data_IF_493924526955
#
_entry.id   IF_493924526955
#
_cell.length_a   1.000
_cell.length_b   1.000
_cell.length_c   1.000
_cell.angle_alpha   90.00
_cell.angle_beta   90.00
_cell.angle_gamma   90.00
#
_symmetry.space_group_name_H-M   'P 1'
#
loop_
_entity.id
_entity.type
_entity.pdbx_description
1 polymer ?
#
# COMPACT_ATOMS: atom_id res chain seq x y z
N UNK A 1 25.66 -29.60 -1.90
CA UNK A 1 25.06 -29.81 -3.07
C UNK A 1 24.10 -30.42 -3.92
N UNK A 2 22.92 -30.56 -4.34
CA UNK A 2 22.07 -31.28 -4.67
C UNK A 2 23.23 -31.31 -6.33
N UNK A 3 23.11 -30.46 -6.45
CA UNK A 3 23.64 -30.66 -8.61
C UNK A 3 24.88 -29.80 -8.20
N UNK A 4 25.88 -30.64 -8.24
CA UNK A 4 27.60 -30.01 -7.96
C UNK A 4 27.61 -29.06 -9.33
N UNK A 5 27.49 -29.45 -10.00
CA UNK A 5 27.92 -29.28 -11.73
C UNK A 5 26.98 -28.42 -12.35
N UNK A 6 26.24 -27.66 -11.64
CA UNK A 6 24.99 -26.66 -12.45
C UNK A 6 25.88 -25.19 -12.31
N UNK A 7 25.09 -24.67 -13.64
CA UNK A 7 25.39 -23.16 -13.33
C UNK A 7 24.21 -22.98 -12.94
N UNK A 8 23.86 -21.66 -11.52
CA UNK A 8 23.03 -21.08 -11.30
C UNK A 8 23.04 -19.81 -12.18
N UNK A 9 21.73 -19.11 -12.62
CA UNK A 9 22.14 -17.61 -13.14
C UNK A 9 20.97 -17.42 -12.18
N UNK A 10 21.11 -15.76 -11.61
CA UNK A 10 19.94 -15.14 -10.93
C UNK A 10 19.47 -14.25 -11.96
N UNK A 11 18.47 -13.67 -11.95
CA UNK A 11 17.76 -12.39 -12.58
C UNK A 11 16.59 -12.07 -11.88
N UNK A 12 17.21 -10.71 -11.50
CA UNK A 12 16.06 -9.63 -10.47
C UNK A 12 16.49 -8.53 -10.90
N UNK A 13 15.07 -7.67 -11.05
CA UNK A 13 15.04 -6.13 -11.02
C UNK A 13 15.53 -5.54 -9.50
N UNK A 14 15.65 -6.23 -8.54
CA UNK A 14 15.61 -5.40 -7.12
C UNK A 14 16.47 -6.56 -6.42
N UNK A 15 17.65 -6.72 -6.45
CA UNK A 15 18.53 -7.71 -5.61
C UNK A 15 18.68 -7.34 -4.33
N UNK A 16 18.77 -8.67 -3.72
CA UNK A 16 18.46 -8.14 -2.15
C UNK A 16 20.17 -7.68 -1.78
N UNK A 17 20.20 -6.51 -0.74
CA UNK A 17 21.29 -5.49 -0.83
C UNK A 17 21.83 -5.77 0.69
N UNK A 18 21.12 -6.01 1.86
CA UNK A 18 21.90 -5.81 3.07
C UNK A 18 22.23 -7.33 3.87
N UNK A 19 21.44 -7.52 4.68
CA UNK A 19 21.98 -9.36 5.28
C UNK A 19 21.74 -10.33 4.31
N UNK A 20 20.93 -10.20 3.62
CA UNK A 20 21.01 -11.02 2.55
C UNK A 20 21.93 -10.92 0.88
N UNK A 21 22.53 -10.00 0.92
CA UNK A 21 23.31 -9.70 -0.44
C UNK A 21 24.58 -10.61 0.36
N UNK A 22 25.19 -11.00 1.12
CA UNK A 22 26.49 -12.10 1.14
C UNK A 22 25.88 -13.48 0.63
N UNK A 23 24.34 -13.79 1.11
CA UNK A 23 24.13 -14.96 0.52
C UNK A 23 23.89 -14.89 -1.25
N UNK A 24 23.34 -13.93 -1.30
CA UNK A 24 22.94 -13.91 -3.03
C UNK A 24 24.54 -13.93 -3.78
N UNK A 25 25.30 -13.25 -3.65
CA UNK A 25 27.10 -13.44 -3.80
C UNK A 25 27.15 -14.74 -3.99
N UNK A 26 27.00 -15.02 -2.51
CA UNK A 26 27.82 -16.50 -2.21
C UNK A 26 26.75 -17.81 -3.45
N UNK A 27 25.96 -17.40 -3.48
CA UNK A 27 25.06 -18.62 -3.96
C UNK A 27 24.79 -18.46 -5.63
N UNK A 28 25.11 -17.40 -6.69
CA UNK A 28 25.14 -16.98 -7.41
C UNK A 28 26.73 -16.52 -8.18
N UNK A 29 27.36 -15.64 -7.11
CA UNK A 29 28.80 -15.42 -7.42
C UNK A 29 28.36 -13.74 -7.76
N UNK A 30 29.73 -13.38 -8.67
CA UNK A 30 29.65 -11.95 -9.06
C UNK A 30 28.44 -11.30 -9.97
N UNK A 31 28.20 -10.54 -9.87
CA UNK A 31 27.23 -9.89 -11.05
C UNK A 31 28.34 -10.30 -12.54
N UNK A 32 26.89 -10.29 -13.00
CA UNK A 32 27.07 -10.81 -14.31
C UNK A 32 27.21 -9.51 -15.55
N UNK A 33 25.74 -8.55 -15.49
CA UNK A 33 25.93 -7.30 -15.93
C UNK A 33 24.86 -6.69 -15.13
N UNK A 34 24.63 -5.55 -15.44
CA UNK A 34 23.63 -4.46 -14.29
C UNK A 34 23.28 -3.41 -15.52
N UNK A 35 21.53 -3.25 -15.10
CA UNK A 35 21.02 -2.14 -16.07
C UNK A 35 20.37 -1.75 -15.14
N UNK A 36 20.60 -0.03 -14.62
CA UNK A 36 19.89 0.80 -13.79
C UNK A 36 18.93 1.65 -14.42
N UNK A 37 18.41 1.65 -13.51
CA UNK A 37 16.64 2.62 -13.40
C UNK A 37 16.95 4.00 -14.55
N UNK A 38 18.16 4.53 -14.54
CA UNK A 38 18.33 6.18 -14.51
C UNK A 38 18.76 5.62 -16.48
N UNK A 39 19.34 4.28 -16.61
CA UNK A 39 19.44 4.10 -18.41
C UNK A 39 18.16 3.36 -18.19
N UNK A 40 17.64 3.02 -17.83
CA UNK A 40 16.37 1.96 -17.95
C UNK A 40 15.38 3.51 -18.54
N UNK A 41 15.39 4.48 -17.42
CA UNK A 41 14.10 5.66 -18.11
C UNK A 41 14.99 6.50 -19.01
N UNK A 42 16.61 6.94 -19.54
CA UNK A 42 17.06 7.57 -20.75
C UNK A 42 16.80 6.80 -22.22
N UNK A 43 16.90 5.15 -21.58
CA UNK A 43 16.69 4.19 -22.87
C UNK A 43 15.11 4.48 -23.11
N UNK A 44 14.09 4.81 -22.39
CA UNK A 44 12.63 4.85 -22.56
C UNK A 44 12.19 3.41 -22.31
N UNK A 45 12.49 2.35 -21.41
CA UNK A 45 12.48 1.27 -20.87
C UNK A 45 11.07 1.26 -19.85
N UNK A 46 11.52 2.24 -19.04
CA UNK A 46 10.32 2.76 -18.30
C UNK A 46 10.27 3.89 -17.77
N UNK A 47 9.48 4.88 -17.12
CA UNK A 47 8.95 5.69 -17.05
C UNK A 47 9.95 6.35 -15.50
N UNK A 48 10.28 7.76 -15.87
CA UNK A 48 10.74 8.64 -14.99
C UNK A 48 9.16 8.64 -13.59
N UNK A 49 9.52 8.74 -12.61
CA UNK A 49 8.85 8.62 -11.30
C UNK A 49 8.40 10.29 -10.36
N UNK A 50 7.11 10.44 -10.18
CA UNK A 50 7.42 11.39 -9.45
C UNK A 50 6.70 11.07 -7.94
N UNK A 51 7.26 12.14 -6.96
CA UNK A 51 6.83 11.87 -5.78
C UNK A 51 6.10 12.74 -4.92
N UNK A 52 5.12 12.61 -3.87
CA UNK A 52 4.47 13.54 -3.67
C UNK A 52 4.03 13.46 -2.44
N UNK A 53 4.81 14.03 -1.35
CA UNK A 53 3.80 13.99 0.14
C UNK A 53 2.81 14.66 0.40
N UNK A 54 2.06 14.15 1.07
CA UNK A 54 0.73 14.42 1.71
C UNK A 54 0.95 14.32 3.09
N UNK A 55 1.24 15.64 4.15
CA UNK A 55 0.53 15.53 5.06
C UNK A 55 -1.19 15.45 5.71
N UNK A 56 -1.62 14.15 5.96
CA UNK A 56 -2.61 14.03 6.43
C UNK A 56 -2.79 14.24 8.25
N UNK A 57 -3.13 15.18 8.46
CA UNK A 57 -2.81 15.23 10.06
C UNK A 57 -3.99 14.01 10.60
N UNK A 58 -3.20 13.78 11.64
CA UNK A 58 -4.11 12.82 12.49
C UNK A 58 -4.54 14.01 13.36
N UNK A 59 -5.48 14.54 13.16
CA UNK A 59 -6.20 15.47 14.00
C UNK A 59 -7.22 14.98 15.43
N UNK A 60 -6.54 14.98 16.18
CA UNK A 60 -7.82 14.47 17.59
C UNK A 60 -8.46 15.77 17.72
N UNK A 61 -9.21 15.82 16.73
CA UNK A 61 -10.30 17.42 17.03
C UNK A 61 -10.13 17.50 18.73
N UNK A 62 -10.13 18.42 19.38
CA UNK A 62 -10.25 18.90 20.73
C UNK A 62 -9.74 18.12 21.79
N UNK A 63 -8.48 17.71 22.01
CA UNK A 63 -7.53 16.64 22.94
C UNK A 63 -8.11 16.97 24.16
N UNK A 64 -7.90 18.38 24.30
CA UNK A 64 -8.36 19.38 25.58
C UNK A 64 -9.70 19.19 25.80
N UNK A 65 -10.60 19.68 25.20
CA UNK A 65 -12.24 19.34 25.47
C UNK A 65 -12.75 18.26 26.25
N UNK A 66 -12.14 16.91 25.05
CA UNK A 66 -12.13 16.01 25.21
C UNK A 66 -11.82 15.07 26.66
N UNK A 67 -10.78 15.58 26.90
CA UNK A 67 -9.65 15.27 28.37
C UNK A 67 -10.55 15.83 29.61
N UNK A 68 -11.40 17.55 29.66
CA UNK A 68 -11.63 18.00 30.25
C UNK A 68 -13.34 17.21 30.63
N UNK A 69 -14.06 16.79 29.85
CA UNK A 69 -14.93 16.18 29.57
C UNK A 69 -15.06 15.28 29.99
N UNK A 70 -14.08 14.43 29.95
CA UNK A 70 -13.70 13.08 30.77
C UNK A 70 -13.28 13.60 32.20
N UNK A 71 -12.69 14.24 32.93
CA UNK A 71 -12.42 14.49 33.71
C UNK A 71 -13.58 15.25 34.86
N UNK A 72 -14.41 16.13 33.87
CA UNK A 72 -16.00 16.06 34.75
C UNK A 72 -16.85 14.79 35.23
N UNK A 73 -16.93 14.14 33.88
CA UNK A 73 -17.87 12.82 33.88
C UNK A 73 -17.48 11.66 34.76
N UNK A 74 -15.62 11.48 34.84
CA UNK A 74 -15.31 10.65 36.09
C UNK A 74 -15.16 10.93 37.90
N UNK A 75 -15.59 12.25 37.76
CA UNK A 75 -15.28 12.92 39.05
C UNK A 75 -15.22 12.27 39.96
N UNK A 76 -16.78 11.44 39.70
CA UNK A 76 -17.41 10.26 41.27
C UNK A 76 -16.88 9.21 41.18
N UNK A 77 -15.99 8.83 40.47
CA UNK A 77 -15.33 7.15 40.11
C UNK A 77 -14.18 6.97 41.13
N UNK A 78 -13.94 6.08 41.69
CA UNK A 78 -12.39 5.45 42.46
C UNK A 78 -11.51 5.39 41.15
N UNK A 79 -10.40 5.80 41.58
CA UNK A 79 -8.83 6.14 41.07
C UNK A 79 -8.54 5.02 39.91
N UNK A 80 -9.02 3.48 40.38
CA UNK A 80 -9.20 2.21 39.87
C UNK A 80 -9.74 2.26 39.02
N UNK A 81 -11.15 2.46 38.57
CA UNK A 81 -12.50 2.63 38.03
C UNK A 81 -12.15 3.72 36.83
N UNK A 82 -11.27 4.84 37.03
CA UNK A 82 -10.98 5.95 36.54
C UNK A 82 -9.90 5.60 35.42
N UNK A 83 -9.16 5.05 36.26
CA UNK A 83 -7.76 4.74 35.76
C UNK A 83 -8.48 3.11 34.12
N UNK A 84 -9.34 2.34 34.48
CA UNK A 84 -9.73 1.34 33.35
C UNK A 84 -10.69 2.01 32.36
N UNK A 85 -11.52 2.95 32.51
CA UNK A 85 -12.09 4.06 32.12
C UNK A 85 -11.19 4.96 30.90
N UNK A 86 -10.00 5.47 31.62
CA UNK A 86 -8.85 6.10 30.92
C UNK A 86 -8.61 5.35 29.90
N UNK A 87 -8.00 3.92 30.22
CA UNK A 87 -7.74 3.16 29.17
C UNK A 87 -8.52 3.03 27.84
N UNK A 88 -9.86 2.16 28.10
CA UNK A 88 -10.72 2.26 27.00
C UNK A 88 -10.78 3.40 26.29
N UNK A 89 -10.99 4.62 27.19
CA UNK A 89 -11.38 6.15 26.52
C UNK A 89 -9.98 5.84 25.77
N UNK A 90 -8.68 6.12 25.69
CA UNK A 90 -7.52 6.04 25.13
C UNK A 90 -7.57 5.28 24.09
N UNK A 91 -8.42 3.66 23.90
CA UNK A 91 -8.28 3.01 22.74
C UNK A 91 -9.79 3.63 21.57
N UNK A 92 -10.55 4.43 22.34
CA UNK A 92 -11.86 4.59 21.83
C UNK A 92 -10.93 5.75 20.91
N UNK A 93 -10.57 6.80 21.44
CA UNK A 93 -9.80 8.14 20.85
C UNK A 93 -9.22 7.44 19.50
N UNK A 94 -8.05 6.43 19.65
CA UNK A 94 -7.70 5.91 18.63
C UNK A 94 -7.94 5.43 17.39
N UNK A 95 -9.27 4.52 17.74
CA UNK A 95 -10.36 3.94 16.94
C UNK A 95 -11.04 5.49 15.76
N UNK A 96 -11.10 6.11 17.14
CA UNK A 96 -12.27 7.68 16.47
C UNK A 96 -11.28 8.83 14.98
N UNK A 97 -9.96 8.74 15.31
CA UNK A 97 -8.67 9.56 15.20
C UNK A 97 -8.08 8.46 13.98
N UNK A 98 -8.23 7.45 14.03
CA UNK A 98 -8.12 6.79 13.02
C UNK A 98 -8.89 6.42 11.90
N UNK A 99 -10.27 6.41 12.05
CA UNK A 99 -11.11 6.32 10.80
C UNK A 99 -11.04 7.55 10.55
N UNK A 100 -10.82 9.02 11.55
CA UNK A 100 -11.13 9.87 10.60
C UNK A 100 -9.91 10.32 9.59
N UNK A 101 -8.21 10.43 9.89
CA UNK A 101 -7.74 10.04 8.98
C UNK A 101 -7.78 9.52 7.44
N UNK A 102 -8.52 7.97 8.23
CA UNK A 102 -8.83 7.07 6.44
C UNK A 102 -9.31 7.91 5.56
N UNK A 103 -10.85 8.41 6.28
CA UNK A 103 -11.58 9.14 5.33
C UNK A 103 -11.04 10.02 4.91
N UNK A 104 -10.14 10.85 5.69
CA UNK A 104 -9.29 12.31 4.60
C UNK A 104 -8.62 11.47 3.49
N UNK A 105 -7.60 10.59 3.63
CA UNK A 105 -6.92 9.63 2.78
C UNK A 105 -7.92 8.92 1.43
N UNK A 106 -8.84 8.48 2.12
CA UNK A 106 -9.62 7.90 0.42
C UNK A 106 -10.59 9.27 -0.34
N UNK A 107 -10.31 10.06 0.76
CA UNK A 107 -11.42 11.80 0.38
C UNK A 107 -10.74 12.13 -0.67
N UNK A 108 -9.30 12.88 -0.26
CA UNK A 108 -7.84 12.72 -0.94
C UNK A 108 -7.47 12.23 -2.48
N UNK A 109 -8.32 10.45 -2.26
CA UNK A 109 -7.78 9.54 -3.49
C UNK A 109 -9.05 10.16 -4.53
N UNK A 110 -9.91 10.05 -4.08
CA UNK A 110 -11.51 10.63 -4.64
C UNK A 110 -10.90 11.58 -5.50
N UNK A 111 -10.45 12.83 -4.64
CA UNK A 111 -10.22 14.10 -5.55
C UNK A 111 -9.08 13.90 -6.78
N UNK A 112 -8.55 13.39 -6.71
CA UNK A 112 -7.46 12.40 -8.06
C UNK A 112 -7.76 11.92 -8.61
N UNK A 113 -8.79 11.23 -8.88
CA UNK A 113 -9.76 10.54 -9.74
C UNK A 113 -10.54 11.41 -10.13
N UNK A 114 -11.09 12.87 -9.84
CA UNK A 114 -11.49 13.69 -10.35
C UNK A 114 -10.90 14.77 -11.12
N UNK A 115 -9.42 14.98 -10.88
CA UNK A 115 -8.67 16.36 -11.50
C UNK A 115 -7.15 15.94 -11.77
N UNK A 116 -6.85 14.45 -11.53
CA UNK A 116 -5.96 13.71 -12.09
C UNK A 116 -6.26 13.08 -13.69
N UNK A 117 -5.54 14.11 -15.04
CA UNK A 117 -5.91 14.02 -16.60
C UNK A 117 -6.00 11.71 -16.82
N UNK A 118 -5.48 11.39 -16.28
CA UNK A 118 -5.49 10.07 -16.89
C UNK A 118 -6.37 9.22 -15.44
N UNK A 119 -6.55 9.55 -14.16
CA UNK A 119 -7.22 9.03 -13.56
C UNK A 119 -8.84 9.31 -13.94
N UNK A 120 -9.29 10.34 -14.22
CA UNK A 120 -10.02 11.36 -14.92
C UNK A 120 -10.58 10.61 -16.06
N UNK A 121 -10.19 10.39 -17.18
CA UNK A 121 -10.27 10.08 -18.20
C UNK A 121 -10.41 8.68 -18.51
N UNK A 122 -9.67 7.77 -17.35
CA UNK A 122 -10.28 6.14 -17.56
C UNK A 122 -9.14 5.23 -18.13
N UNK A 123 -8.13 6.19 -18.04
CA UNK A 123 -7.03 5.92 -19.29
C UNK A 123 -5.75 4.95 -18.28
N UNK A 124 -5.94 5.64 -17.10
CA UNK A 124 -5.14 5.13 -15.58
C UNK A 124 -5.94 4.87 -14.60
N UNK A 125 -5.02 3.72 -13.60
CA UNK A 125 -5.59 3.47 -12.86
C UNK A 125 -4.29 3.72 -11.32
N UNK A 126 -5.13 3.24 -10.22
CA UNK A 126 -4.32 3.05 -8.73
C UNK A 126 -4.12 2.12 -7.88
N UNK A 127 -3.14 1.80 -7.55
CA UNK A 127 -2.79 1.57 -5.84
C UNK A 127 -3.11 1.92 -4.55
N UNK A 128 -3.27 1.44 -3.73
CA UNK A 128 -3.51 1.93 -2.30
C UNK A 128 -2.81 0.77 -1.71
N UNK A 129 -1.05 1.20 -0.82
CA UNK A 129 -1.25 0.63 -0.24
C UNK A 129 -1.76 0.46 1.63
N UNK A 130 -2.19 -0.53 1.98
CA UNK A 130 -2.58 -0.01 3.38
C UNK A 130 -1.21 -0.65 4.41
N UNK A 131 -1.60 -0.74 5.74
CA UNK A 131 -0.72 -1.27 6.57
C UNK A 131 -1.43 -2.93 6.93
N UNK A 132 -2.18 -3.02 7.00
CA UNK A 132 -3.27 -4.14 7.45
C UNK A 132 -4.67 -4.67 6.82
N UNK A 133 -4.95 -5.88 6.59
CA UNK A 133 -6.02 -6.42 5.93
C UNK A 133 -7.01 -5.58 6.33
N UNK A 134 -6.92 -5.26 7.73
CA UNK A 134 -8.25 -5.06 8.36
C UNK A 134 -8.26 -3.09 8.10
N UNK A 135 -7.29 -2.10 7.37
CA UNK A 135 -7.10 -0.95 7.33
C UNK A 135 -7.98 -1.04 5.76
N UNK A 136 -7.35 -2.04 5.39
CA UNK A 136 -7.87 -2.13 3.56
C UNK A 136 -9.56 -2.52 3.68
N UNK A 137 -10.27 -3.17 4.68
CA UNK A 137 -11.30 -3.46 4.59
C UNK A 137 -11.77 -2.20 5.16
N UNK A 138 -11.77 -1.38 5.52
CA UNK A 138 -12.21 -0.09 6.39
C UNK A 138 -11.70 0.94 5.47
N UNK A 139 -10.95 0.96 4.31
CA UNK A 139 -10.94 1.78 3.01
C UNK A 139 -12.08 1.56 1.92
N UNK A 140 -11.83 0.15 1.43
CA UNK A 140 -13.13 -0.20 1.08
C UNK A 140 -14.16 0.02 1.50
N UNK A 141 -14.81 -0.07 2.69
CA UNK A 141 -15.52 0.29 3.35
C UNK A 141 -16.30 2.41 2.63
N UNK A 142 -15.50 2.89 3.21
CA UNK A 142 -15.10 3.88 3.07
C UNK A 142 -15.64 4.36 1.85
N UNK A 143 -14.66 3.82 0.61
CA UNK A 143 -15.03 4.19 -0.72
C UNK A 143 -16.19 3.70 -0.95
N UNK A 144 -16.66 2.52 -0.94
CA UNK A 144 -18.00 1.76 -1.28
C UNK A 144 -19.23 2.98 -0.87
N UNK A 145 -19.21 3.52 0.70
CA UNK A 145 -20.16 4.53 1.45
C UNK A 145 -20.30 5.77 0.25
N UNK A 146 -19.00 6.11 -0.10
CA UNK A 146 -18.60 7.59 -0.76
C UNK A 146 -19.34 7.61 -2.34
N UNK A 147 -19.47 6.30 -2.39
CA UNK A 147 -20.29 6.35 -4.24
C UNK A 147 -18.82 5.80 -5.59
N UNK A 148 -17.70 5.37 -4.87
CA UNK A 148 -16.76 5.27 -5.12
C UNK A 148 -16.53 3.67 -5.50
N UNK A 149 -17.47 3.06 -6.28
CA UNK A 149 -17.87 1.30 -6.11
C UNK A 149 -16.57 0.66 -7.19
N UNK A 150 -15.51 1.42 -8.20
CA UNK A 150 -14.65 0.74 -8.74
C UNK A 150 -13.48 0.66 -7.95
N UNK A 151 -13.16 -0.31 -6.97
CA UNK A 151 -12.55 -0.85 -5.91
C UNK A 151 -12.54 -1.78 -5.64
N UNK A 152 -11.45 -3.04 -5.33
CA UNK A 152 -11.38 -4.07 -5.00
C UNK A 152 -10.08 -4.08 -3.82
N UNK A 153 -10.06 -4.85 -3.08
CA UNK A 153 -9.20 -5.74 -2.23
C UNK A 153 -8.73 -6.85 -2.55
N UNK A 154 -7.18 -6.59 -2.89
CA UNK A 154 -6.36 -8.22 -3.16
C UNK A 154 -5.13 -8.33 -1.88
N UNK A 155 -5.38 -9.19 -0.92
CA UNK A 155 -4.78 -9.60 0.03
C UNK A 155 -4.55 -11.23 0.12
N UNK A 156 -3.71 -11.62 1.26
CA UNK A 156 -3.45 -12.94 1.44
C UNK A 156 -4.97 -14.16 1.72
N UNK A 157 -6.01 -13.04 2.47
CA UNK A 157 -6.98 -13.13 3.47
C UNK A 157 -8.09 -14.39 2.37
N UNK A 158 -8.41 -15.09 3.39
CA UNK A 158 -9.38 -15.75 2.59
C UNK A 158 -10.57 -16.20 4.02
N UNK A 159 -11.91 -15.54 3.49
CA UNK A 159 -12.70 -15.77 5.02
C UNK A 159 -13.13 -17.49 4.88
N UNK A 160 -12.99 -17.45 6.10
CA UNK A 160 -13.65 -18.72 6.82
C UNK A 160 -14.13 -18.86 8.00
N UNK A 161 -15.22 -19.89 8.15
CA UNK A 161 -16.40 -20.10 9.09
C UNK A 161 -15.79 -19.81 10.05
N UNK A 162 -14.38 -20.35 10.70
CA UNK A 162 -13.83 -20.35 12.03
C UNK A 162 -13.22 -18.79 12.30
N UNK A 163 -13.62 -17.68 11.29
CA UNK A 163 -13.35 -16.40 11.84
C UNK A 163 -14.67 -15.99 12.66
N UNK A 164 -15.69 -16.45 12.94
CA UNK A 164 -16.73 -16.10 13.69
C UNK A 164 -16.82 -17.08 14.91
N UNK A 165 -15.68 -17.96 15.57
CA UNK A 165 -15.67 -18.57 16.23
C UNK A 165 -13.95 -18.71 17.14
N UNK A 166 -13.70 -17.45 17.82
CA UNK A 166 -12.76 -17.04 18.73
C UNK A 166 -12.90 -17.07 20.01
N UNK A 167 -12.70 -18.39 21.00
CA UNK A 167 -12.61 -18.30 22.54
C UNK A 167 -12.06 -18.05 22.90
N UNK A 168 -10.55 -17.47 22.43
CA UNK A 168 -9.66 -16.99 23.28
C UNK A 168 -9.26 -15.49 23.31
N UNK A 169 -9.69 -14.22 22.36
CA UNK A 169 -9.10 -12.99 21.75
C UNK A 169 -9.88 -12.14 22.34
N UNK A 170 -9.34 -10.76 22.48
CA UNK A 170 -9.57 -9.63 23.11
C UNK A 170 -10.90 -9.33 22.09
N UNK A 171 -12.21 -8.60 23.25
CA UNK A 171 -13.46 -8.41 22.28
C UNK A 171 -13.04 -7.40 21.24
N UNK A 172 -12.14 -6.52 21.31
CA UNK A 172 -11.46 -5.45 19.95
C UNK A 172 -11.15 -6.18 18.71
N UNK A 173 -10.41 -7.51 19.45
CA UNK A 173 -9.87 -8.37 18.08
C UNK A 173 -10.65 -8.97 17.62
N UNK A 174 -11.88 -9.39 18.18
CA UNK A 174 -13.18 -10.12 17.80
C UNK A 174 -14.06 -9.22 16.58
N UNK A 175 -14.27 -8.10 16.99
CA UNK A 175 -15.43 -7.56 16.46
C UNK A 175 -14.10 -7.08 14.92
N UNK A 176 -12.88 -6.60 15.07
CA UNK A 176 -12.05 -6.44 13.81
C UNK A 176 -12.28 -7.55 13.35
N UNK A 177 -12.17 -8.73 13.48
CA UNK A 177 -12.35 -10.36 12.74
C UNK A 177 -13.46 -10.62 11.65
N UNK A 178 -14.36 -10.28 12.94
CA UNK A 178 -15.44 -10.38 12.00
C UNK A 178 -16.25 -9.03 11.39
N UNK A 179 -15.84 -7.69 11.41
CA UNK A 179 -16.09 -6.91 10.42
C UNK A 179 -15.36 -7.10 8.77
N UNK A 180 -14.01 -7.37 9.63
CA UNK A 180 -12.87 -7.54 8.23
C UNK A 180 -13.92 -9.08 7.05
N UNK A 181 -14.07 -10.08 7.81
CA UNK A 181 -14.87 -11.13 7.05
C UNK A 181 -16.72 -10.76 6.68
N UNK A 182 -17.32 -9.87 7.43
CA UNK A 182 -18.16 -9.25 6.63
C UNK A 182 -18.15 -8.70 5.56
N UNK A 183 -16.81 -7.57 5.24
CA UNK A 183 -16.64 -6.71 4.58
C UNK A 183 -16.06 -7.79 3.33
N UNK A 184 -15.26 -9.00 3.25
CA UNK A 184 -14.46 -9.29 2.00
C UNK A 184 -16.12 -10.50 1.76
N UNK A 185 -16.93 -11.21 2.66
CA UNK A 185 -18.21 -11.61 2.04
C UNK A 185 -19.00 -10.42 0.84
N UNK A 186 -19.15 -9.24 1.18
CA UNK A 186 -20.04 -8.48 0.58
C UNK A 186 -19.34 -8.46 -0.27
N UNK A 187 -18.18 -7.70 -0.46
CA UNK A 187 -16.93 -8.00 -1.73
C UNK A 187 -17.12 -8.71 -2.61
N UNK A 188 -17.39 -10.08 -2.18
CA UNK A 188 -17.76 -11.49 -2.98
C UNK A 188 -18.33 -11.50 -3.12
N UNK A 189 -19.90 -10.98 -3.03
CA UNK A 189 -21.05 -10.76 -3.40
C UNK A 189 -21.59 -12.33 -2.63
N UNK A 190 -20.98 -12.77 -1.65
CA UNK A 190 -21.59 -14.00 -0.90
C UNK A 190 -22.63 -13.19 0.35
N UNK A 191 -23.40 -14.32 0.43
CA UNK A 191 -24.10 -14.16 1.83
C UNK A 191 -23.69 -14.51 2.64
N UNK A 192 -23.49 -13.85 4.28
CA UNK A 192 -23.07 -14.69 5.10
C UNK A 192 -24.06 -15.77 5.93
N UNK A 193 -25.35 -15.97 5.57
CA UNK A 193 -26.00 -16.75 6.50
C UNK A 193 -26.43 -18.22 5.31
N UNK A 194 -25.71 -17.95 3.82
CA UNK A 194 -25.85 -19.24 3.01
C UNK A 194 -24.36 -19.38 2.53
N UNK A 195 -23.84 -19.31 3.37
CA UNK A 195 -22.13 -19.62 2.99
C UNK A 195 -21.89 -21.13 1.86
N UNK A 196 -21.11 -21.15 0.94
CA UNK A 196 -20.78 -21.98 -0.10
C UNK A 196 -19.50 -22.89 1.00
N UNK A 197 -19.30 -24.44 0.90
CA UNK A 197 -18.09 -24.96 0.50
C UNK A 197 -16.74 -24.07 1.40
N UNK A 198 -16.31 -24.68 2.22
CA UNK A 198 -14.56 -24.01 2.03
C UNK A 198 -14.06 -23.95 0.83
N UNK A 199 -14.00 -25.12 0.08
CA UNK A 199 -13.56 -25.08 -1.22
C UNK A 199 -14.09 -24.23 -2.38
N UNK A 200 -15.01 -23.84 -2.17
CA UNK A 200 -16.17 -23.36 -3.23
C UNK A 200 -15.88 -21.34 -2.58
N UNK A 201 -15.12 -21.30 -1.58
CA UNK A 201 -14.93 -20.30 -1.28
C UNK A 201 -14.04 -19.41 -1.32
N UNK A 202 -13.00 -20.35 -1.33
CA UNK A 202 -11.37 -20.56 -1.88
C UNK A 202 -11.25 -19.79 -3.75
N UNK A 203 -11.94 -21.16 -4.45
CA UNK A 203 -12.08 -20.68 -5.37
C UNK A 203 -12.73 -19.23 -5.73
N UNK A 204 -13.64 -19.26 -5.54
CA UNK A 204 -14.60 -17.60 -5.65
C UNK A 204 -13.37 -16.68 -5.24
N UNK A 205 -12.51 -16.57 -4.20
CA UNK A 205 -11.81 -15.50 -3.71
C UNK A 205 -10.92 -15.57 -5.24
N UNK A 206 -10.45 -16.87 -5.71
CA UNK A 206 -8.99 -16.98 -6.75
C UNK A 206 -10.05 -16.47 -7.93
N UNK A 207 -11.26 -16.87 -8.40
CA UNK A 207 -12.05 -16.17 -9.61
C UNK A 207 -12.20 -15.09 -9.43
N UNK A 208 -12.68 -14.39 -7.89
CA UNK A 208 -12.91 -12.82 -8.50
C UNK A 208 -11.35 -11.95 -8.16
N UNK A 209 -10.22 -12.34 -7.71
CA UNK A 209 -8.87 -12.15 -7.69
C UNK A 209 -8.66 -12.05 -9.39
N UNK A 210 -8.88 -12.91 -10.33
CA UNK A 210 -8.40 -13.17 -11.30
C UNK A 210 -9.03 -11.95 -12.52
N UNK A 211 -10.48 -12.10 -12.19
CA UNK A 211 -10.90 -10.75 -12.80
C UNK A 211 -11.00 -9.34 -12.38
N UNK A 212 -10.77 -9.06 -11.23
CA UNK A 212 -10.46 -7.73 -10.50
C UNK A 212 -8.78 -7.27 -11.75
N UNK A 213 -7.80 -8.36 -11.46
CA UNK A 213 -6.64 -8.30 -11.94
C UNK A 213 -6.82 -8.21 -13.64
N UNK A 214 -7.54 -8.97 -14.05
CA UNK A 214 -7.59 -8.76 -15.52
C UNK A 214 -8.20 -7.60 -15.97
N UNK A 215 -9.78 -6.74 -15.13
CA UNK A 215 -9.95 -5.89 -15.21
C UNK A 215 -8.91 -4.71 -15.07
N UNK A 216 -8.38 -4.75 -13.97
CA UNK A 216 -7.12 -3.44 -13.85
C UNK A 216 -6.51 -3.51 -14.73
N UNK A 217 -5.75 -4.21 -15.54
CA UNK A 217 -4.86 -4.30 -16.74
C UNK A 217 -5.57 -3.77 -17.95
N UNK A 218 -6.90 -4.20 -18.42
CA UNK A 218 -7.20 -4.38 -19.79
C UNK A 218 -8.55 -3.54 -19.59
N UNK A 219 -8.99 -3.03 -18.66
CA UNK A 219 -10.43 -2.07 -18.41
C UNK A 219 -9.85 -0.90 -17.05
N UNK A 220 -9.08 -0.10 -17.32
CA UNK A 220 -8.45 0.60 -16.12
C UNK A 220 -10.16 1.72 -15.28
N UNK A 221 -11.31 1.96 -16.30
CA UNK A 221 -12.01 2.62 -16.18
C UNK A 221 -12.51 1.84 -15.87
N UNK A 222 -12.69 1.15 -15.53
CA UNK A 222 -13.73 -0.16 -14.82
C UNK A 222 -13.52 -0.92 -13.36
N UNK A 223 -12.11 -0.71 -13.28
CA UNK A 223 -11.20 -1.29 -11.98
C UNK A 223 -10.29 0.14 -11.70
N UNK A 224 -10.58 1.04 -10.99
CA UNK A 224 -9.97 1.74 -10.67
C UNK A 224 -8.95 2.03 -9.88
N UNK A 225 -9.52 1.31 -8.67
CA UNK A 225 -8.61 1.65 -7.56
C UNK A 225 -8.18 -0.08 -6.83
N UNK A 226 -6.91 -0.76 -6.74
CA UNK A 226 -6.58 -1.68 -5.65
C UNK A 226 -6.03 -1.11 -4.77
N UNK A 227 -6.61 -1.84 -3.38
CA UNK A 227 -6.55 -1.83 -1.71
C UNK A 227 -5.75 -3.01 -1.61
N UNK A 228 -4.32 -2.99 -1.21
CA UNK A 228 -3.40 -3.98 -1.17
C UNK A 228 -2.56 -3.91 0.21
N UNK A 229 -1.97 -4.92 0.48
CA UNK A 229 -1.42 -4.77 1.89
C UNK A 229 0.04 -4.99 1.19
N UNK A 230 0.17 -6.46 0.68
CA UNK A 230 1.48 -7.05 0.64
C UNK A 230 1.48 -7.58 -0.79
N UNK A 231 0.33 -8.07 -1.36
CA UNK A 231 0.13 -8.69 -2.45
C UNK A 231 0.19 -7.89 -3.44
N UNK A 232 0.97 -8.12 -4.72
CA UNK A 232 0.53 -7.61 -6.22
C UNK A 232 1.42 -6.34 -6.00
N UNK A 233 2.50 -6.18 -4.85
CA UNK A 233 3.79 -5.32 -4.59
C UNK A 233 5.01 -5.58 -5.48
N UNK A 234 5.27 -7.16 -5.61
CA UNK A 234 5.91 -7.64 -6.39
C UNK A 234 5.14 -8.81 -7.92
N UNK A 235 6.06 -8.76 -8.84
CA UNK A 235 5.49 -9.36 -9.65
C UNK A 235 4.59 -9.39 -10.78
N UNK A 236 3.48 -8.07 -10.23
CA UNK A 236 2.41 -7.66 -11.23
C UNK A 236 2.97 -6.96 -11.95
N UNK A 237 2.43 -6.87 -13.28
CA UNK A 237 2.34 -5.98 -14.37
C UNK A 237 1.33 -5.36 -14.67
N UNK A 238 1.43 -4.15 -14.67
CA UNK A 238 -0.10 -3.15 -14.83
C UNK A 238 0.30 -2.11 -15.31
N UNK A 239 0.14 -1.79 -16.99
CA UNK A 239 0.81 -0.71 -17.73
C UNK A 239 0.02 0.16 -17.06
N UNK A 240 -1.58 0.32 -17.01
CA UNK A 240 -2.66 1.36 -16.64
C UNK A 240 -2.26 2.23 -15.11
N UNK A 241 -1.45 1.12 -14.37
CA UNK A 241 -0.81 1.77 -12.87
C UNK A 241 -0.24 2.34 -13.07
N UNK A 242 -1.08 3.86 -12.96
CA UNK A 242 -0.44 5.36 -12.88
C UNK A 242 -0.16 6.34 -11.38
N UNK A 243 -0.93 5.54 -10.90
CA UNK A 243 -0.42 6.18 -9.53
C UNK A 243 -0.22 4.92 -7.97
N UNK A 244 0.82 5.46 -7.58
CA UNK A 244 0.58 4.49 -6.16
C UNK A 244 0.24 5.49 -4.91
N UNK A 245 -0.08 5.25 -4.35
CA UNK A 245 -1.06 5.95 -2.86
C UNK A 245 0.11 4.61 -1.75
N UNK A 246 0.23 5.34 -0.72
CA UNK A 246 1.53 4.55 0.32
C UNK A 246 0.79 5.05 1.41
N UNK A 247 -0.29 4.26 2.09
CA UNK A 247 -0.43 4.03 3.87
C UNK A 247 -0.24 3.29 4.15
N UNK A 248 1.32 2.90 4.44
CA UNK A 248 1.92 2.11 5.06
C UNK A 248 3.46 2.54 5.10
N UNK A 249 3.84 2.36 6.65
CA UNK A 249 5.45 2.56 6.77
C UNK A 249 6.27 1.09 5.85
N UNK A 250 6.90 1.31 4.96
CA UNK A 250 7.37 0.75 4.08
C UNK A 250 9.33 1.02 4.14
N UNK A 251 10.07 0.04 3.93
CA UNK A 251 11.66 0.49 4.06
C UNK A 251 12.41 -0.50 3.06
N UNK A 252 13.67 -0.14 2.51
CA UNK A 252 14.55 -0.70 1.78
C UNK A 252 13.49 -1.52 0.34
N UNK A 253 14.13 -2.99 0.31
CA UNK A 253 13.21 -3.40 -0.74
C UNK A 253 11.65 -3.43 -1.09
N UNK A 254 11.05 -3.32 -0.23
CA UNK A 254 9.18 -3.75 0.00
C UNK A 254 9.11 -2.41 -0.73
N UNK A 255 9.69 -1.10 -0.57
CA UNK A 255 9.39 0.30 -0.71
C UNK A 255 9.54 0.19 -2.23
N UNK A 256 11.17 -0.37 -2.86
CA UNK A 256 11.71 -0.05 -4.17
C UNK A 256 10.16 -1.01 -4.89
N UNK A 257 10.05 -1.96 -5.00
CA UNK A 257 9.61 -3.14 -5.63
C UNK A 257 7.97 -2.24 -5.63
N UNK A 258 7.45 -2.08 -4.61
CA UNK A 258 5.97 -0.84 -4.69
C UNK A 258 6.19 0.40 -5.87
N UNK A 259 7.43 0.95 -5.69
CA UNK A 259 7.06 1.98 -6.69
C UNK A 259 7.38 1.69 -8.14
N UNK A 260 8.23 0.46 -8.54
CA UNK A 260 8.36 -0.14 -9.68
C UNK A 260 7.05 -0.79 -10.32
N UNK A 261 5.65 -0.56 -9.51
CA UNK A 261 4.63 -1.11 -10.00
C UNK A 261 4.17 0.21 -11.43
N UNK A 262 4.44 1.70 -10.63
CA UNK A 262 3.83 2.62 -11.84
C UNK A 262 4.64 2.99 -13.00
N UNK A 263 6.02 3.08 -12.90
CA UNK A 263 6.88 3.67 -14.11
C UNK A 263 6.80 2.69 -15.22
N UNK A 264 6.22 1.83 -15.54
CA UNK A 264 5.60 0.88 -16.63
C UNK A 264 5.11 1.89 -17.74
N UNK A 265 5.41 1.31 -18.88
CA UNK A 265 5.07 2.22 -20.19
C UNK A 265 3.42 2.00 -20.82
N UNK A 266 2.81 2.64 -21.05
CA UNK A 266 1.22 2.37 -20.82
C UNK A 266 0.81 3.94 -22.86
N UNK A 267 1.42 3.29 -23.63
CA UNK A 267 1.58 4.41 -24.61
C UNK A 267 1.63 5.65 -24.14
N UNK A 268 1.65 6.53 -25.19
CA UNK A 268 2.13 8.17 -25.31
C UNK A 268 1.69 9.19 -24.18
N UNK A 269 0.65 8.49 -23.77
CA UNK A 269 -0.29 9.54 -23.11
C UNK A 269 0.56 9.82 -21.46
N UNK A 270 0.95 8.63 -20.85
CA UNK A 270 1.47 8.36 -19.83
C UNK A 270 3.17 8.61 -19.71
N UNK A 271 3.40 9.73 -19.40
CA UNK A 271 4.82 10.45 -19.15
C UNK A 271 5.45 9.97 -17.91
N UNK A 272 4.47 9.42 -16.86
CA UNK A 272 5.58 9.24 -15.22
C UNK A 272 4.53 8.76 -14.71
N UNK A 273 5.03 7.72 -13.47
CA UNK A 273 4.62 7.27 -12.55
C UNK A 273 4.48 8.11 -11.27
N UNK A 274 3.52 8.01 -10.77
CA UNK A 274 3.18 8.97 -9.30
C UNK A 274 3.25 8.20 -7.91
N UNK A 275 4.00 8.35 -7.47
CA UNK A 275 3.85 8.14 -5.76
C UNK A 275 3.32 9.07 -4.91
N UNK A 276 2.16 8.66 -4.01
CA UNK A 276 1.75 9.84 -3.19
C UNK A 276 2.17 9.14 -1.51
N UNK A 277 2.28 9.78 -0.94
CA UNK A 277 3.20 9.56 0.09
C UNK A 277 2.30 10.03 1.75
N UNK A 278 1.70 8.62 2.07
CA UNK A 278 0.92 10.00 3.67
C UNK A 278 2.12 9.41 4.92
N UNK A 279 2.92 8.40 5.41
CA UNK A 279 3.56 7.95 6.11
C UNK A 279 5.19 8.65 6.23
N UNK A 280 5.34 9.99 5.57
CA UNK A 280 6.69 10.63 4.94
C UNK A 280 7.73 9.78 4.92
N UNK A 281 8.00 8.98 3.93
CA UNK A 281 8.90 7.78 3.93
C UNK A 281 9.89 8.50 2.37
N UNK A 282 10.05 9.62 2.46
CA UNK A 282 10.99 10.45 1.68
C UNK A 282 12.18 10.11 1.97
N UNK A 283 12.79 9.75 3.49
CA UNK A 283 14.13 9.54 4.30
C UNK A 283 14.00 8.75 3.59
N UNK A 284 13.58 7.65 4.17
CA UNK A 284 13.43 6.06 3.84
C UNK A 284 13.81 5.43 2.87
N UNK A 285 13.04 6.32 1.95
CA UNK A 285 13.38 6.08 -0.04
C UNK A 285 14.68 5.87 -0.16
N UNK A 286 15.11 7.17 -0.16
CA UNK A 286 16.29 8.46 -0.32
C UNK A 286 17.27 7.41 -0.08
N UNK A 287 17.06 6.74 1.76
CA UNK A 287 18.09 5.51 2.61
C UNK A 287 18.21 4.61 1.87
N UNK A 288 17.12 3.94 1.26
CA UNK A 288 16.99 2.61 0.66
C UNK A 288 17.97 2.60 -1.04
N UNK A 289 17.48 3.96 -1.59
CA UNK A 289 18.33 3.99 -2.81
C UNK A 289 19.64 4.50 -2.73
N UNK A 290 20.19 5.14 -1.39
CA UNK A 290 21.49 5.31 -1.56
C UNK A 290 22.44 4.27 -1.32
N UNK A 291 21.14 3.40 -0.29
CA UNK A 291 21.97 1.60 -0.03
C UNK A 291 21.98 0.84 -1.61
N UNK A 292 21.07 1.09 -2.12
CA UNK A 292 20.98 0.16 -3.48
C UNK A 292 22.07 0.83 -4.26
N UNK A 293 22.64 2.30 -4.30
CA UNK A 293 23.85 2.29 -5.01
C UNK A 293 24.80 2.53 -4.44
N UNK A 294 25.09 3.18 -3.20
CA UNK A 294 26.40 3.13 -2.64
C UNK A 294 26.89 1.45 -2.07
N UNK A 295 26.58 0.58 -1.62
CA UNK A 295 26.74 -0.30 -1.53
C UNK A 295 26.73 -1.49 -1.97
N UNK A 296 25.96 -1.76 -3.02
CA UNK A 296 25.58 -2.83 -3.73
C UNK A 296 27.57 -3.17 -4.88
N UNK A 297 27.56 -1.64 -5.52
CA UNK A 297 28.36 -1.35 -6.54
C UNK A 297 29.63 -0.68 -6.21
N UNK A 298 30.66 -0.29 -6.08
CA UNK A 298 31.96 0.22 -5.88
C UNK A 298 32.73 0.86 -7.08
N UNK A 299 31.64 0.99 -8.01
CA UNK A 299 31.50 1.74 -8.68
C UNK A 299 30.14 2.93 -9.48
N UNK A 300 29.90 3.07 -8.48
CA UNK A 300 28.55 4.00 -9.01
C UNK A 300 28.91 5.10 -8.02
N UNK A 301 28.44 6.45 -9.10
CA UNK A 301 28.58 7.66 -8.52
C UNK A 301 26.97 7.96 -7.95
N UNK A 302 27.55 9.23 -6.54
CA UNK A 302 26.19 9.77 -6.07
C UNK A 302 25.06 10.40 -7.36
N UNK A 303 25.54 11.04 -8.13
CA UNK A 303 24.92 11.38 -9.55
C UNK A 303 23.93 10.51 -10.16
N UNK A 304 23.96 9.27 -9.80
CA UNK A 304 23.06 7.91 -10.31
C UNK A 304 21.90 7.95 -9.82
N UNK A 305 21.81 8.32 -8.46
CA UNK A 305 20.70 8.66 -7.38
C UNK A 305 19.76 9.71 -7.58
N UNK A 306 19.83 11.04 -7.97
CA UNK A 306 19.82 12.06 -8.52
C UNK A 306 18.68 12.58 -9.31
N UNK A 307 18.92 11.19 -10.21
CA UNK A 307 17.77 11.40 -11.09
C UNK A 307 16.29 10.34 -10.65
N UNK A 308 16.25 9.67 -9.65
CA UNK A 308 14.89 9.05 -9.79
C UNK A 308 14.04 9.89 -8.73
N UNK A 309 14.78 10.71 -7.67
CA UNK A 309 13.97 11.63 -7.05
C UNK A 309 14.54 13.42 -7.20
N UNK A 310 14.11 13.64 -8.33
CA UNK A 310 14.31 15.23 -8.11
C UNK A 310 12.96 16.27 -6.98
N UNK A 311 14.13 16.33 -6.34
CA UNK A 311 13.34 17.32 -5.25
C UNK A 311 12.99 18.98 -6.15
N UNK A 312 11.71 18.88 -7.07
CA UNK A 312 11.23 19.79 -7.76
C UNK A 312 10.77 21.03 -6.91
N UNK A 313 10.82 21.18 -5.69
CA UNK A 313 10.10 22.36 -4.99
C UNK A 313 10.74 23.22 -5.30
N UNK A 314 11.72 23.94 -5.63
CA UNK A 314 12.58 24.62 -5.70
C UNK A 314 12.51 24.95 -7.66
N UNK A 315 11.96 24.49 -8.36
CA UNK A 315 11.78 24.52 -10.18
C UNK A 315 9.93 24.77 -9.86
N UNK A 316 9.48 24.18 -8.95
CA UNK A 316 7.90 24.98 -8.98
C UNK A 316 7.67 26.23 -8.81
N UNK A 317 8.18 26.25 -7.49
CA UNK A 317 8.31 27.77 -6.91
C UNK A 317 8.75 29.10 -8.35
N UNK A 318 9.31 27.89 -9.10
CA UNK A 318 9.78 29.42 -10.50
C UNK A 318 8.45 29.28 -11.57
N UNK A 319 7.98 28.85 -11.43
CA UNK A 319 6.99 28.62 -12.50
C UNK A 319 5.46 28.89 -11.83
N UNK A 320 5.55 29.48 -10.44
CA UNK A 320 4.50 30.62 -9.57
C UNK A 320 4.83 31.94 -9.53
#
# INVERSE_FOLDING_TARGET
AIMPDAIFIGFTGTPLLKKDKKTSIEVFGTYIHTYKYNEAVRDGVVLDLRYEYRDIPQELSAHDRVDQWFDVKTRSLSSRAKAKLKEKWASMQKIYSSRSRLERVAWDIIQDFDLKPRLMDGNGNAILVSDAIYTACKYYEIFQQRGFKKCAIISSYTPQAGDLRTDTVSADDETETFEKYEIYLRMLGLDPDNLPEKLSIQKKVEDFEKDVKDKFINQPANMKLLIVVDKLLTGFDAPPCTYLYIDKSMQDHGLFQAICRVNRLDGDTKEFGYIVDYKQLFGDLKNAMDTYTSGAFENYDLEDVDGLIKDRSAEAIKHF
#
